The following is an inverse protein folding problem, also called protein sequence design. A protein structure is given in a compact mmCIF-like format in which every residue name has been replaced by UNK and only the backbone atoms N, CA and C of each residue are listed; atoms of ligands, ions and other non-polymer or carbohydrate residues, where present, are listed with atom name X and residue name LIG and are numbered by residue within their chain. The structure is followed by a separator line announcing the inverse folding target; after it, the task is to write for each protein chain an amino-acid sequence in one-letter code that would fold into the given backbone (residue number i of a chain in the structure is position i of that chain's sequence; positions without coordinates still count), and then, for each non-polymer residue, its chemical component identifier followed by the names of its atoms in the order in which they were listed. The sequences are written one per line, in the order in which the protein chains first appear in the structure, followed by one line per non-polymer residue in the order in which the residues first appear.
data_IF_607155061738
#
_entry.id   IF_607155061738
#
_cell.length_a   1.000
_cell.length_b   1.000
_cell.length_c   1.000
_cell.angle_alpha   90.00
_cell.angle_beta   90.00
_cell.angle_gamma   90.00
#
_symmetry.space_group_name_H-M   'P 1'
#
loop_
_entity.id
_entity.type
_entity.pdbx_description
1 polymer ?
#
# COMPACT_ATOMS: atom_id res chain seq x y z
N UNK A 1 -30.24 28.18 7.09
CA UNK A 1 -28.77 28.62 7.40
C UNK A 1 -27.52 28.10 6.17
N UNK A 2 -27.04 29.43 6.33
CA UNK A 2 -25.90 29.03 4.59
C UNK A 2 -24.96 27.80 4.91
N UNK A 3 -25.41 26.68 3.64
CA UNK A 3 -24.46 25.70 4.01
C UNK A 3 -22.95 26.17 3.82
N UNK A 4 -22.26 25.32 4.69
CA UNK A 4 -20.47 26.19 4.95
C UNK A 4 -20.09 25.01 3.68
N UNK A 5 -19.06 26.55 2.74
CA UNK A 5 -18.56 25.28 1.72
C UNK A 5 -17.42 24.89 2.30
N UNK A 6 -17.30 23.62 1.78
CA UNK A 6 -15.81 22.40 1.57
C UNK A 6 -15.34 23.23 0.43
N UNK A 7 -13.62 23.02 0.63
CA UNK A 7 -12.79 23.54 -0.20
C UNK A 7 -12.81 22.74 -1.70
N UNK A 8 -12.33 22.92 -2.17
CA UNK A 8 -11.97 21.94 -3.75
C UNK A 8 -11.66 21.25 -3.64
N UNK A 9 -10.16 21.31 -2.93
CA UNK A 9 -9.24 19.96 -2.55
C UNK A 9 -9.54 19.05 -1.66
N UNK A 10 -10.76 19.08 -1.05
CA UNK A 10 -11.45 17.87 -0.12
C UNK A 10 -12.30 17.50 -0.90
N UNK A 11 -13.46 17.94 -1.35
CA UNK A 11 -14.20 17.83 -2.76
C UNK A 11 -14.09 16.87 -3.22
N UNK A 12 -12.36 16.82 -3.76
CA UNK A 12 -12.08 15.50 -4.91
C UNK A 12 -11.33 14.43 -4.43
N UNK A 13 -11.42 14.42 -3.14
CA UNK A 13 -10.81 13.22 -2.59
C UNK A 13 -11.56 12.28 -3.10
N UNK A 14 -11.06 11.30 -2.98
CA UNK A 14 -11.67 9.86 -3.68
C UNK A 14 -10.94 8.79 -3.08
N UNK A 15 -11.79 7.61 -2.64
CA UNK A 15 -10.73 6.58 -1.83
C UNK A 15 -12.06 4.87 -2.15
N UNK A 16 -11.36 4.99 -3.46
CA UNK A 16 -12.33 3.91 -3.70
C UNK A 16 -12.44 2.04 -3.03
N UNK A 17 -11.48 2.37 -2.06
CA UNK A 17 -11.57 1.26 -1.39
C UNK A 17 -12.57 0.97 -0.09
N UNK A 18 -12.80 2.33 0.30
CA UNK A 18 -13.69 2.62 1.22
C UNK A 18 -15.17 2.99 0.62
N UNK A 19 -15.24 3.66 -0.50
CA UNK A 19 -16.41 4.19 -0.86
C UNK A 19 -17.89 3.29 -1.31
N UNK A 20 -16.93 1.95 -1.51
CA UNK A 20 -18.02 0.92 -2.07
C UNK A 20 -18.80 0.85 -0.62
N UNK A 21 -17.88 0.95 0.72
CA UNK A 21 -18.21 -0.16 1.76
C UNK A 21 -20.40 0.87 2.11
N UNK A 22 -20.81 2.14 2.14
CA UNK A 22 -22.47 2.19 1.53
C UNK A 22 -23.47 1.26 0.80
N UNK A 23 -22.62 0.62 -0.10
CA UNK A 23 -23.29 0.11 -0.92
C UNK A 23 -23.48 -1.20 0.11
N UNK A 24 -22.23 -1.74 0.24
CA UNK A 24 -22.17 -3.46 0.76
C UNK A 24 -23.26 -3.05 2.28
N UNK A 25 -23.21 -2.17 3.02
CA UNK A 25 -24.32 -2.24 4.01
C UNK A 25 -26.09 -1.88 3.40
N UNK A 26 -26.20 -1.28 2.67
CA UNK A 26 -27.40 -1.48 1.85
C UNK A 26 -27.87 -2.93 1.26
N UNK A 27 -26.77 -3.33 0.67
CA UNK A 27 -27.21 -4.96 0.58
C UNK A 27 -27.62 -5.75 1.80
N UNK A 28 -26.82 -5.78 2.97
CA UNK A 28 -26.57 -6.43 3.89
C UNK A 28 -28.05 -6.19 4.66
N UNK A 29 -28.81 -4.98 4.54
CA UNK A 29 -30.09 -4.75 4.95
C UNK A 29 -31.19 -5.97 4.30
N UNK A 30 -30.69 -6.29 2.78
CA UNK A 30 -31.74 -7.31 2.43
C UNK A 30 -31.46 -8.85 3.15
N UNK A 31 -30.27 -9.26 4.16
CA UNK A 31 -30.58 -10.50 4.68
C UNK A 31 -29.63 -10.80 4.08
N UNK A 32 -28.58 -10.40 2.52
CA UNK A 32 -27.93 -11.41 2.24
C UNK A 32 -26.43 -10.68 2.76
N UNK A 33 -25.73 -12.13 2.78
CA UNK A 33 -24.35 -12.32 3.30
C UNK A 33 -23.44 -11.63 2.80
N UNK A 34 -22.23 -10.95 2.89
CA UNK A 34 -21.01 -9.85 2.30
C UNK A 34 -20.36 -10.70 2.45
N UNK A 35 -19.18 -11.36 1.70
CA UNK A 35 -18.09 -11.77 1.43
C UNK A 35 -17.23 -9.81 1.31
N UNK A 36 -16.94 -9.65 2.35
CA UNK A 36 -15.91 -8.58 2.08
C UNK A 36 -14.34 -8.96 1.93
N UNK A 37 -14.28 -8.42 0.43
CA UNK A 37 -12.91 -8.66 -0.17
C UNK A 37 -12.48 -7.51 -0.28
N UNK A 38 -12.31 -6.05 -0.15
CA UNK A 38 -12.20 -4.68 -0.14
C UNK A 38 -11.40 -4.24 0.41
N UNK A 39 -11.01 -4.55 1.78
CA UNK A 39 -10.72 -4.20 2.83
C UNK A 39 -9.33 -5.08 3.27
N UNK A 40 -7.85 -4.68 3.07
CA UNK A 40 -6.75 -4.71 3.38
C UNK A 40 -6.34 -5.16 4.88
N UNK A 41 -6.82 -5.50 5.29
CA UNK A 41 -6.71 -5.43 6.84
C UNK A 41 -6.86 -6.67 7.34
N UNK A 42 -5.55 -7.80 8.01
CA UNK A 42 -5.39 -8.97 8.39
C UNK A 42 -6.17 -9.05 9.88
N UNK A 43 -6.02 -8.64 10.57
CA UNK A 43 -7.04 -8.74 12.00
C UNK A 43 -8.25 -8.93 11.83
N UNK A 44 -9.08 -8.91 10.83
CA UNK A 44 -10.28 -8.72 10.27
C UNK A 44 -10.88 -10.09 10.13
N UNK A 45 -9.59 -11.01 9.57
CA UNK A 45 -9.71 -12.42 9.65
C UNK A 45 -8.78 -13.40 10.59
N UNK A 46 -8.19 -14.49 10.36
CA UNK A 46 -8.00 -15.38 11.42
C UNK A 46 -6.72 -15.14 11.07
N UNK A 47 -6.19 -13.57 11.29
CA UNK A 47 -4.42 -13.13 12.10
C UNK A 47 -4.35 -12.43 13.15
N UNK A 48 -3.47 -12.44 13.67
CA UNK A 48 -3.28 -11.48 14.89
C UNK A 48 -2.30 -10.96 15.28
N UNK A 49 -2.17 -9.91 16.22
CA UNK A 49 -0.85 -9.12 16.23
C UNK A 49 -0.55 -10.17 17.24
N UNK A 50 1.07 -10.38 17.20
CA UNK A 50 1.87 -11.51 17.80
C UNK A 50 1.50 -11.43 19.33
N UNK A 51 1.36 -12.63 20.61
CA UNK A 51 1.14 -11.57 22.03
C UNK A 51 2.42 -10.91 22.29
N UNK A 52 3.78 -11.57 22.19
CA UNK A 52 4.87 -10.53 22.61
C UNK A 52 4.50 -9.37 22.44
N UNK A 53 4.17 -8.81 21.34
CA UNK A 53 3.92 -7.21 20.76
C UNK A 53 2.89 -6.76 21.76
N UNK A 54 1.82 -7.43 22.15
CA UNK A 54 0.44 -7.58 22.66
C UNK A 54 1.29 -6.68 24.25
N UNK A 55 1.85 -7.82 24.68
CA UNK A 55 1.91 -7.51 26.31
C UNK A 55 3.47 -6.53 26.62
N UNK A 56 4.23 -6.33 25.46
CA UNK A 56 4.87 -4.86 25.24
C UNK A 56 4.24 -4.00 25.24
N UNK A 57 3.04 -3.80 24.74
CA UNK A 57 1.85 -2.42 24.74
C UNK A 57 1.25 -2.27 26.29
N UNK A 58 0.92 -3.43 26.64
CA UNK A 58 0.52 -3.64 28.24
C UNK A 58 1.31 -3.54 29.19
N UNK A 59 3.00 -3.56 29.23
CA UNK A 59 3.77 -3.28 30.07
C UNK A 59 4.10 -1.37 29.60
N UNK A 60 4.00 -0.98 28.49
CA UNK A 60 4.33 0.40 28.17
C UNK A 60 3.24 1.13 28.90
N UNK A 61 2.28 0.83 29.22
CA UNK A 61 0.93 1.82 29.35
C UNK A 61 0.90 1.39 31.16
N UNK A 62 1.36 0.44 31.00
CA UNK A 62 1.88 0.11 32.90
C UNK A 62 3.19 0.77 33.59
N UNK A 63 3.89 1.08 32.76
CA UNK A 63 4.96 1.73 32.98
C UNK A 63 5.16 3.20 32.58
N UNK A 64 3.66 3.89 32.31
CA UNK A 64 3.73 4.91 32.56
C UNK A 64 4.55 5.77 30.81
N UNK A 65 4.25 4.90 29.96
CA UNK A 65 4.67 5.60 28.51
C UNK A 65 3.91 6.47 27.93
N UNK A 66 2.59 6.75 28.41
CA UNK A 66 2.19 7.89 28.43
C UNK A 66 2.24 9.57 27.94
N UNK A 67 3.59 9.65 28.11
CA UNK A 67 3.73 11.17 27.64
C UNK A 67 4.01 11.44 26.14
N UNK A 68 4.10 12.62 25.85
CA UNK A 68 4.95 13.21 24.64
C UNK A 68 5.93 12.21 24.23
N UNK A 69 6.23 11.64 23.34
CA UNK A 69 7.56 11.51 22.86
C UNK A 69 8.40 12.55 22.15
N UNK A 70 9.54 12.23 21.45
CA UNK A 70 10.60 13.24 20.65
C UNK A 70 9.43 12.83 19.38
N UNK A 71 9.54 14.31 18.72
CA UNK A 71 8.50 14.46 17.56
C UNK A 71 9.05 13.24 16.26
N UNK A 72 10.19 12.93 15.90
CA UNK A 72 10.95 11.99 14.99
C UNK A 72 10.57 10.72 15.96
N UNK A 73 9.74 10.53 16.67
CA UNK A 73 10.09 8.92 17.47
C UNK A 73 10.85 8.92 18.53
N UNK A 74 10.55 7.65 19.73
CA UNK A 74 12.02 6.84 20.43
C UNK A 74 12.65 6.39 19.96
N UNK A 75 14.05 7.10 20.51
CA UNK A 75 15.34 6.82 20.02
C UNK A 75 15.35 5.11 19.49
N UNK A 76 14.86 4.12 20.78
CA UNK A 76 15.26 2.88 20.85
C UNK A 76 14.14 1.92 19.77
N UNK A 77 13.15 2.63 19.25
CA UNK A 77 12.37 2.66 17.92
C UNK A 77 13.03 2.69 16.69
N UNK A 78 13.75 3.77 16.59
CA UNK A 78 14.53 4.45 15.60
C UNK A 78 16.16 3.33 14.92
N UNK A 79 16.56 3.28 16.59
CA UNK A 79 17.46 2.60 16.29
C UNK A 79 17.35 0.81 15.56
N UNK A 80 15.65 0.58 16.38
CA UNK A 80 15.43 -0.81 15.92
C UNK A 80 14.77 -1.09 14.75
N UNK A 81 14.23 0.14 13.85
CA UNK A 81 14.10 0.35 12.44
C UNK A 81 15.48 0.17 11.91
N UNK A 82 16.41 1.02 11.64
CA UNK A 82 17.53 1.67 11.12
C UNK A 82 18.46 -0.59 11.42
N UNK A 83 18.39 -1.32 12.87
CA UNK A 83 18.58 -2.18 12.33
C UNK A 83 18.21 -3.43 11.41
N UNK A 84 16.34 -3.39 11.55
CA UNK A 84 15.90 -4.47 10.94
C UNK A 84 16.23 -4.01 9.27
N UNK A 85 16.17 -2.76 9.07
CA UNK A 85 16.45 -2.03 7.57
C UNK A 85 17.93 -2.27 6.87
N UNK A 86 19.11 -2.35 8.22
CA UNK A 86 20.35 -3.32 7.22
C UNK A 86 19.96 -4.42 7.43
N UNK A 87 19.66 -5.64 8.31
CA UNK A 87 19.30 -6.94 8.37
C UNK A 87 18.48 -7.60 7.27
N UNK A 88 17.51 -6.60 7.28
CA UNK A 88 16.61 -7.21 6.02
C UNK A 88 16.48 -6.93 4.57
N UNK A 89 17.00 -5.98 4.59
CA UNK A 89 16.91 -5.27 3.72
C UNK A 89 18.05 -4.60 2.83
N UNK A 90 19.32 -4.85 3.68
CA UNK A 90 20.51 -4.41 3.36
C UNK A 90 20.43 -2.58 2.94
N UNK A 91 19.87 -1.72 3.91
CA UNK A 91 19.67 -0.10 3.88
C UNK A 91 20.73 0.05 4.88
N UNK A 92 21.79 1.12 4.82
CA UNK A 92 22.85 1.43 6.01
C UNK A 92 22.18 2.92 6.24
N UNK A 93 21.47 3.03 7.21
CA UNK A 93 20.78 4.51 7.67
C UNK A 93 21.30 4.43 9.23
N UNK A 94 21.66 5.85 9.92
CA UNK A 94 21.14 6.01 11.30
C UNK A 94 20.33 5.80 11.66
N UNK A 95 19.77 6.07 13.15
CA UNK A 95 18.41 6.42 13.63
C UNK A 95 18.16 7.82 13.25
N UNK A 96 18.94 8.90 13.42
CA UNK A 96 18.49 10.09 12.76
C UNK A 96 18.11 10.40 11.55
N UNK A 97 17.90 9.36 10.65
CA UNK A 97 17.49 9.03 9.17
C UNK A 97 15.78 8.91 9.62
N UNK A 98 15.62 8.64 10.64
CA UNK A 98 14.32 7.48 10.64
C UNK A 98 13.37 9.26 11.24
N UNK A 99 12.22 8.83 10.63
CA UNK A 99 10.93 9.72 11.47
C UNK A 99 9.46 8.61 11.39
N UNK A 100 9.49 8.13 12.46
CA UNK A 100 8.23 7.52 13.06
C UNK A 100 6.76 8.20 13.11
N UNK A 101 5.91 7.78 12.17
CA UNK A 101 4.33 7.86 11.62
C UNK A 101 3.68 7.45 12.40
N UNK A 102 2.31 7.88 12.33
CA UNK A 102 0.98 7.32 12.76
C UNK A 102 0.87 6.28 11.73
N UNK A 103 1.28 5.83 11.06
CA UNK A 103 1.05 4.50 10.41
C UNK A 103 1.80 5.05 8.68
N UNK A 104 2.15 4.76 7.79
CA UNK A 104 2.73 5.04 6.47
C UNK A 104 1.69 6.18 5.81
N UNK A 105 0.60 5.72 6.12
CA UNK A 105 -0.46 6.66 5.58
C UNK A 105 -0.17 8.55 5.79
N UNK A 106 0.40 8.36 7.13
CA UNK A 106 1.02 9.53 7.76
C UNK A 106 2.26 9.92 6.82
N UNK A 107 3.59 9.12 7.04
CA UNK A 107 4.27 8.93 5.73
C UNK A 107 4.33 9.85 4.51
N UNK A 108 3.26 8.77 4.08
CA UNK A 108 2.99 9.51 2.81
C UNK A 108 2.07 10.94 3.01
N UNK A 109 1.32 10.97 3.39
CA UNK A 109 0.77 12.38 3.46
C UNK A 109 2.08 13.98 3.69
N UNK A 110 3.08 13.24 4.68
CA UNK A 110 4.20 14.52 4.90
C UNK A 110 5.11 14.32 3.69
N UNK A 111 5.55 13.26 2.78
CA UNK A 111 6.26 13.47 2.13
C UNK A 111 6.03 14.26 0.90
N UNK A 112 4.27 14.43 0.34
CA UNK A 112 3.66 14.66 -0.39
C UNK A 112 3.55 15.94 -0.19
N UNK A 113 3.36 16.58 1.07
CA UNK A 113 3.03 17.96 2.13
C UNK A 113 4.87 18.62 1.34
N UNK A 114 5.59 17.80 1.60
CA UNK A 114 6.95 18.14 1.69
C UNK A 114 7.45 18.51 0.33
N UNK A 115 7.46 17.42 -0.68
CA UNK A 115 7.57 17.24 -2.22
C UNK A 115 6.77 17.76 -2.95
N UNK A 116 5.66 18.84 -3.14
CA UNK A 116 4.65 18.93 -3.71
C UNK A 116 4.39 20.14 -3.63
N UNK A 117 4.36 21.59 -4.46
CA UNK A 117 3.44 22.64 -4.63
C UNK A 117 2.78 22.72 -5.94
N UNK A 118 1.78 23.76 -5.91
CA UNK A 118 0.93 23.80 -6.65
C UNK A 118 1.51 23.71 -8.58
N UNK A 119 1.03 22.79 -9.05
CA UNK A 119 1.32 21.88 -10.60
C UNK A 119 2.69 21.58 -10.65
N UNK A 120 3.20 21.17 -9.79
CA UNK A 120 4.19 20.17 -9.49
C UNK A 120 3.71 18.88 -10.04
N UNK A 121 4.80 17.34 -10.50
CA UNK A 121 4.27 16.45 -11.26
C UNK A 121 4.62 15.27 -9.68
N UNK A 122 4.28 14.11 -9.70
CA UNK A 122 4.58 13.27 -9.37
C UNK A 122 4.53 11.62 -9.96
N UNK A 123 5.29 10.54 -10.29
CA UNK A 123 4.98 9.73 -11.16
C UNK A 123 4.91 8.50 -10.06
N UNK A 124 3.51 7.84 -10.47
CA UNK A 124 3.38 6.75 -9.75
C UNK A 124 3.36 5.55 -10.60
N UNK A 125 3.03 4.57 -10.13
CA UNK A 125 2.91 2.99 -10.90
C UNK A 125 1.56 2.89 -11.61
N UNK A 126 0.86 2.62 -12.63
CA UNK A 126 -0.33 2.80 -12.65
C UNK A 126 -0.89 1.14 -12.91
N UNK A 127 -1.51 0.41 -12.03
CA UNK A 127 -2.65 0.88 -11.22
C UNK A 127 -1.15 1.27 -9.93
N UNK A 128 -2.57 2.28 -9.12
CA UNK A 128 -1.41 2.58 -7.76
C UNK A 128 -2.39 2.83 -6.31
N UNK A 129 -1.66 2.64 -5.24
CA UNK A 129 -2.88 2.94 -4.19
C UNK A 129 -3.05 3.87 -3.85
N UNK A 130 -4.42 4.51 -3.94
CA UNK A 130 -5.43 5.57 -4.37
C UNK A 130 -4.65 6.67 -3.05
N UNK A 131 -4.54 6.62 -1.84
CA UNK A 131 -3.55 7.82 -1.10
C UNK A 131 -2.84 8.63 -1.63
N UNK A 132 -1.90 8.01 -2.54
CA UNK A 132 -0.79 8.83 -3.47
C UNK A 132 -1.59 9.67 -4.73
N UNK A 133 -2.48 9.38 -5.24
CA UNK A 133 -3.21 9.98 -6.07
C UNK A 133 -4.05 11.05 -4.98
N UNK A 134 -4.25 10.83 -4.22
CA UNK A 134 -5.44 11.31 -3.35
C UNK A 134 -4.44 12.99 -2.74
N UNK A 135 -3.56 12.49 -2.13
CA UNK A 135 -2.22 13.69 -1.81
C UNK A 135 -1.78 14.22 -2.15
N UNK A 136 -1.26 13.86 -3.58
CA UNK A 136 -0.61 14.74 -4.80
C UNK A 136 -2.10 15.56 -5.15
N UNK A 137 -3.32 15.26 -5.61
CA UNK A 137 -4.27 16.43 -6.03
C UNK A 137 -4.43 17.28 -4.50
N UNK A 138 -4.59 16.72 -3.65
CA UNK A 138 -5.00 17.67 -2.01
C UNK A 138 -3.28 18.92 -2.09
N UNK A 139 -2.92 18.49 -2.28
CA UNK A 139 -1.15 19.33 -1.86
C UNK A 139 -1.28 20.59 -3.66
N UNK A 140 -2.38 19.75 -4.25
CA UNK A 140 -2.26 20.83 -5.88
C UNK A 140 -0.99 20.26 -6.72
N UNK A 141 -0.63 19.41 -6.61
CA UNK A 141 0.46 18.90 -7.49
C UNK A 141 -0.63 17.83 -8.44
N UNK A 142 0.02 17.43 -9.72
CA UNK A 142 -0.95 16.50 -10.53
C UNK A 142 0.19 15.11 -10.74
N UNK A 143 -0.86 14.14 -9.73
CA UNK A 143 -0.39 12.37 -9.95
C UNK A 143 -0.46 12.36 -11.81
N UNK A 144 1.04 11.47 -12.11
CA UNK A 144 1.12 10.94 -13.39
C UNK A 144 1.55 9.56 -13.39
N UNK A 145 0.24 8.79 -13.80
CA UNK A 145 0.57 7.20 -13.93
C UNK A 145 1.55 7.02 -14.64
N UNK A 146 2.84 6.05 -14.29
CA UNK A 146 3.46 5.40 -15.72
C UNK A 146 2.66 3.59 -15.46
N UNK A 147 2.70 3.48 -16.84
CA UNK A 147 2.23 1.95 -16.77
C UNK A 147 2.88 0.65 -16.01
N UNK A 148 2.50 -0.14 -15.52
CA UNK A 148 2.40 -1.49 -15.64
C UNK A 148 1.96 -2.14 -16.33
N UNK A 149 3.00 -3.49 -16.56
CA UNK A 149 2.08 -4.11 -17.81
C UNK A 149 1.88 -5.73 -17.46
N UNK A 150 0.43 -5.73 -17.03
CA UNK A 150 -0.01 -6.82 -16.80
C UNK A 150 0.32 -8.16 -17.43
N UNK A 151 0.69 -8.42 -18.44
CA UNK A 151 0.78 -9.32 -19.35
C UNK A 151 2.58 -9.92 -18.99
N UNK A 152 3.59 -9.07 -18.15
CA UNK A 152 4.94 -9.01 -17.63
C UNK A 152 4.97 -9.20 -16.51
N UNK A 153 2.98 -9.74 -15.82
CA UNK A 153 3.15 -9.74 -13.90
C UNK A 153 3.13 -8.25 -13.24
N UNK A 154 3.00 -7.54 -14.01
CA UNK A 154 2.58 -5.93 -13.39
C UNK A 154 4.19 -5.00 -13.27
N UNK A 155 4.93 -5.33 -14.46
CA UNK A 155 6.11 -5.12 -14.01
C UNK A 155 6.45 -3.55 -14.75
N UNK A 156 7.01 -2.40 -13.96
CA UNK A 156 7.01 -1.28 -14.15
C UNK A 156 7.78 -1.27 -16.04
N UNK A 157 7.04 -0.40 -16.97
CA UNK A 157 7.32 0.29 -18.43
C UNK A 157 8.28 0.94 -18.16
N UNK A 158 9.56 1.37 -18.78
CA UNK A 158 10.65 1.87 -18.23
C UNK A 158 10.81 2.85 -19.34
N UNK A 159 10.57 2.93 -20.46
CA UNK A 159 9.97 3.32 -21.79
C UNK A 159 8.84 4.43 -21.53
N UNK A 160 7.62 3.67 -21.00
CA UNK A 160 6.88 4.85 -20.60
C UNK A 160 6.86 5.99 -19.48
N UNK A 161 7.86 4.80 -18.43
CA UNK A 161 8.15 5.86 -17.25
C UNK A 161 8.92 7.44 -18.11
N UNK A 162 9.82 6.71 -19.03
CA UNK A 162 11.09 7.72 -18.95
C UNK A 162 10.27 8.69 -19.92
N UNK A 163 9.05 8.69 -20.67
CA UNK A 163 8.40 9.56 -21.25
C UNK A 163 8.00 10.67 -20.69
N UNK A 164 7.29 10.08 -19.45
CA UNK A 164 6.57 10.84 -18.27
C UNK A 164 6.80 12.00 -17.54
N UNK A 165 8.91 11.96 -17.40
CA UNK A 165 9.60 12.63 -16.88
C UNK A 165 9.22 14.19 -17.62
N UNK A 166 8.88 15.21 -16.71
CA UNK A 166 9.06 16.50 -17.20
C UNK A 166 9.54 17.44 -16.13
N UNK A 167 10.10 18.73 -16.68
CA UNK A 167 10.52 19.77 -15.83
C UNK A 167 9.61 19.69 -14.41
N UNK A 168 8.65 19.23 -14.50
CA UNK A 168 7.33 19.72 -13.33
C UNK A 168 7.66 18.17 -12.59
N UNK A 169 8.00 17.42 -12.89
CA UNK A 169 8.17 16.07 -12.02
C UNK A 169 9.36 16.33 -10.86
N UNK A 170 8.86 16.06 -9.58
CA UNK A 170 9.78 16.18 -8.22
C UNK A 170 10.52 14.35 -7.68
N UNK A 171 9.48 13.59 -7.92
CA UNK A 171 9.92 12.55 -7.62
C UNK A 171 9.74 10.93 -8.66
N UNK A 172 9.55 10.03 -8.29
CA UNK A 172 9.42 8.68 -8.90
C UNK A 172 8.97 7.74 -7.49
N UNK A 173 7.40 7.44 -7.57
CA UNK A 173 7.20 6.69 -6.81
C UNK A 173 7.50 5.21 -7.29
N UNK A 174 7.79 4.06 -6.40
CA UNK A 174 8.15 2.98 -6.46
C UNK A 174 6.88 2.46 -5.16
N UNK A 175 6.11 1.46 -5.37
CA UNK A 175 5.60 0.84 -4.72
C UNK A 175 5.70 -0.97 -4.97
N UNK A 176 6.54 -1.02 -3.97
CA UNK A 176 7.10 -2.71 -4.01
C UNK A 176 7.38 -3.85 -2.77
N UNK A 177 6.52 -4.44 -2.72
CA UNK A 177 5.48 -5.68 -3.35
C UNK A 177 4.22 -4.00 -3.66
N UNK A 178 3.62 -4.31 -4.87
CA UNK A 178 2.39 -3.61 -5.10
C UNK A 178 1.06 -4.03 -4.53
N UNK A 179 0.21 -2.75 -4.05
CA UNK A 179 -0.92 -2.60 -4.38
C UNK A 179 -1.17 -1.44 -5.15
N UNK A 180 -2.21 -2.28 -6.04
CA UNK A 180 -3.09 -3.53 -6.27
C UNK A 180 -2.82 -4.38 -6.26
N UNK A 181 -1.62 -4.68 -7.38
CA UNK A 181 -1.52 -6.23 -8.09
C UNK A 181 -1.01 -7.52 -7.31
N UNK A 182 -0.41 -7.41 -6.52
CA UNK A 182 0.64 -8.10 -5.80
C UNK A 182 1.48 -8.53 -6.38
N UNK A 183 2.08 -7.60 -7.30
CA UNK A 183 3.37 -8.10 -7.82
C UNK A 183 4.63 -7.63 -7.31
N UNK A 184 5.67 -8.55 -7.84
CA UNK A 184 6.86 -8.03 -7.11
C UNK A 184 8.21 -7.66 -8.40
N UNK A 185 8.66 -6.43 -8.15
CA UNK A 185 9.40 -5.84 -9.35
C UNK A 185 10.43 -6.74 -8.71
N UNK A 186 10.55 -6.72 -10.38
CA UNK A 186 12.33 -7.84 -10.57
C UNK A 186 13.75 -6.45 -9.98
N UNK A 187 14.14 -6.61 -9.55
CA UNK A 187 15.59 -5.95 -9.00
C UNK A 187 16.11 -5.56 -10.57
N UNK A 188 16.32 -5.71 -11.45
CA UNK A 188 16.53 -5.38 -12.81
C UNK A 188 15.89 -3.87 -13.21
N UNK A 189 14.86 -4.26 -13.35
CA UNK A 189 13.57 -3.11 -13.23
C UNK A 189 13.39 -2.24 -12.26
N UNK A 190 13.49 -2.59 -10.65
CA UNK A 190 13.90 -1.31 -9.96
C UNK A 190 15.34 -0.51 -9.97
N UNK A 191 16.54 -1.49 -10.00
CA UNK A 191 17.56 -0.91 -11.02
C UNK A 191 18.12 0.03 -11.72
N UNK A 192 16.72 0.33 -12.69
CA UNK A 192 16.32 1.13 -14.35
C UNK A 192 15.50 1.94 -13.42
N UNK A 193 14.69 1.96 -12.65
CA UNK A 193 13.86 3.32 -12.16
C UNK A 193 14.91 4.16 -11.70
N UNK A 194 15.67 3.44 -10.66
CA UNK A 194 16.88 4.45 -9.94
C UNK A 194 18.09 4.65 -10.69
N UNK A 195 18.35 4.18 -11.75
CA UNK A 195 19.25 5.09 -13.12
C UNK A 195 18.77 5.80 -13.52
N UNK A 196 17.33 5.81 -14.20
CA UNK A 196 16.32 7.15 -14.18
C UNK A 196 16.01 7.81 -13.60
N UNK A 197 15.99 7.92 -12.21
CA UNK A 197 15.91 8.56 -11.69
C UNK A 197 17.44 9.79 -11.32
N UNK A 198 18.38 8.56 -11.29
CA UNK A 198 19.80 9.05 -11.40
C UNK A 198 20.04 11.18 -12.61
N UNK A 199 19.73 9.80 -13.57
CA UNK A 199 19.41 10.51 -14.99
C UNK A 199 18.72 12.24 -15.32
N UNK A 200 17.91 12.36 -14.20
CA UNK A 200 17.32 13.26 -14.19
C UNK A 200 17.00 14.29 -12.77
N UNK A 201 18.14 13.66 -12.01
CA UNK A 201 18.00 14.79 -10.49
C UNK A 201 17.04 14.53 -9.43
N UNK A 202 15.82 13.34 -9.56
CA UNK A 202 15.07 13.35 -8.98
C UNK A 202 15.36 12.30 -7.82
N UNK A 203 14.44 12.40 -6.56
CA UNK A 203 14.04 11.27 -5.55
C UNK A 203 13.29 10.11 -5.95
N UNK A 204 13.68 9.02 -5.41
CA UNK A 204 12.53 7.86 -4.91
C UNK A 204 12.14 8.03 -4.01
N UNK A 205 10.79 8.02 -4.42
CA UNK A 205 9.85 7.61 -2.86
C UNK A 205 9.22 6.07 -2.77
N UNK A 206 10.04 5.33 -2.15
CA UNK A 206 9.82 3.98 -2.37
C UNK A 206 9.11 3.67 -0.95
N UNK A 207 7.90 2.82 -1.50
CA UNK A 207 6.87 1.98 -0.19
C UNK A 207 6.91 1.05 -0.21
N UNK A 208 7.66 0.37 0.65
CA UNK A 208 7.95 -1.55 0.91
C UNK A 208 7.47 -1.56 2.26
N UNK A 209 5.97 -1.44 2.20
CA UNK A 209 5.25 -1.90 3.30
C UNK A 209 4.77 -3.50 3.69
N UNK A 210 5.16 -4.23 2.35
CA UNK A 210 4.82 -5.59 2.04
C UNK A 210 5.92 -5.89 2.21
N UNK A 211 7.35 -5.46 2.46
CA UNK A 211 8.85 -6.00 2.03
C UNK A 211 9.11 -7.15 2.20
N UNK A 212 7.90 -8.13 3.66
CA UNK A 212 8.73 -9.21 4.03
C UNK A 212 7.03 -10.43 3.82
N UNK A 213 6.33 -9.56 3.05
CA UNK A 213 4.98 -10.63 2.47
C UNK A 213 5.38 -10.78 1.07
N UNK A 214 6.45 -11.87 0.83
CA UNK A 214 7.08 -12.58 -0.38
C UNK A 214 6.59 -13.51 -0.58
N UNK A 215 6.10 -14.39 -1.82
CA UNK A 215 6.40 -16.07 -1.77
C UNK A 215 7.05 -16.80 -1.83
N UNK A 216 7.73 -16.58 -2.97
CA UNK A 216 8.80 -17.47 -4.04
C UNK A 216 9.81 -17.14 -4.16
N UNK A 217 10.30 -15.24 -4.70
CA UNK A 217 11.04 -14.89 -4.89
C UNK A 217 11.49 -13.97 -3.57
N UNK A 218 12.35 -13.61 -3.91
CA UNK A 218 13.36 -12.41 -2.55
C UNK A 218 12.86 -10.99 -3.25
N UNK A 219 12.70 -10.46 -2.18
CA UNK A 219 12.72 -8.79 -1.84
C UNK A 219 13.91 -7.96 -2.07
N UNK A 220 13.79 -7.26 -3.09
CA UNK A 220 14.97 -6.08 -2.71
C UNK A 220 14.51 -4.56 -2.64
N UNK A 221 15.09 -4.09 -1.70
CA UNK A 221 14.71 -2.84 -1.07
C UNK A 221 15.14 -1.58 -2.21
N UNK A 222 14.49 -0.95 -2.67
CA UNK A 222 14.95 0.65 -3.84
C UNK A 222 16.40 1.07 -3.33
N UNK A 223 16.36 1.25 -1.94
CA UNK A 223 17.68 2.30 -1.00
C UNK A 223 18.70 0.97 -1.22
N UNK A 224 18.74 0.06 -1.43
CA UNK A 224 20.01 -1.05 -1.25
C UNK A 224 20.19 -1.01 -2.86
N UNK A 225 19.85 -0.58 -3.68
CA UNK A 225 20.20 -0.67 -4.91
C UNK A 225 20.88 1.11 -5.55
N UNK A 226 20.11 1.78 -4.61
CA UNK A 226 20.37 3.34 -4.95
C UNK A 226 21.83 3.74 -4.03
N UNK A 227 22.98 4.00 -4.98
CA UNK A 227 24.33 4.34 -4.50
C UNK A 227 24.16 5.99 -4.58
N UNK A 228 23.99 6.68 -5.58
CA UNK A 228 24.19 7.97 -6.00
C UNK A 228 22.80 9.21 -5.76
N UNK A 229 21.86 8.18 -5.44
CA UNK A 229 20.21 8.81 -6.30
C UNK A 229 19.60 8.67 -4.77
N UNK A 230 19.36 9.89 -3.92
CA UNK A 230 18.16 10.36 -3.08
C UNK A 230 17.01 9.13 -2.85
N UNK A 231 17.08 8.36 -1.72
CA UNK A 231 16.00 7.60 -1.34
C UNK A 231 14.59 8.18 -0.62
N UNK A 232 13.77 8.17 -0.56
CA UNK A 232 12.64 8.12 0.75
C UNK A 232 11.62 7.00 1.29
N UNK A 233 12.02 6.57 1.74
CA UNK A 233 11.53 5.26 2.14
C UNK A 233 10.80 5.38 3.20
N UNK A 234 9.32 4.00 2.82
CA UNK A 234 8.16 4.40 3.51
C UNK A 234 7.97 2.77 3.90
N UNK A 235 8.02 2.77 5.60
CA UNK A 235 7.63 1.15 5.73
C UNK A 235 7.04 1.27 7.26
N UNK A 236 6.44 0.34 7.54
CA UNK A 236 5.94 0.27 8.89
C UNK A 236 5.19 -0.91 9.65
N UNK A 237 4.15 -1.64 10.23
CA UNK A 237 4.21 -2.41 11.26
C UNK A 237 2.75 -2.65 10.81
N UNK A 238 1.92 -2.09 10.17
CA UNK A 238 0.55 -2.83 9.58
C UNK A 238 0.13 -4.18 8.98
N UNK A 239 1.35 -4.56 8.47
CA UNK A 239 1.32 -5.99 7.15
C UNK A 239 1.77 -6.90 7.98
N UNK A 240 3.57 -6.64 7.79
CA UNK A 240 4.10 -8.20 8.10
C UNK A 240 4.49 -8.23 9.85
N UNK A 241 3.73 -7.03 10.76
CA UNK A 241 3.51 -7.09 12.12
C UNK A 241 1.93 -7.29 12.70
N UNK A 242 1.32 -7.23 11.83
CA UNK A 242 -0.40 -7.31 11.80
C UNK A 242 -0.93 -6.52 12.94
N UNK A 243 -0.30 -5.20 12.77
CA UNK A 243 -0.62 -4.08 13.42
C UNK A 243 -1.31 -2.88 13.12
N UNK A 244 -2.71 -2.94 12.17
CA UNK A 244 -3.56 -2.77 11.31
C UNK A 244 -3.86 -1.07 12.18
N UNK A 245 -4.59 -1.69 13.15
CA UNK A 245 -4.87 -0.70 14.07
C UNK A 245 -4.17 0.15 14.92
N UNK A 246 -2.96 -0.15 14.79
CA UNK A 246 -2.20 0.49 16.23
C UNK A 246 -1.58 1.81 14.96
N UNK A 247 -1.87 1.96 14.39
CA UNK A 247 -1.10 3.05 13.60
C UNK A 247 0.27 3.65 13.82
N UNK A 248 1.72 2.15 13.52
CA UNK A 248 2.45 2.58 13.57
C UNK A 248 3.33 2.32 12.06
N UNK A 249 4.32 3.22 11.61
CA UNK A 249 5.41 3.19 10.67
C UNK A 249 6.39 4.28 10.96
N UNK A 250 6.60 4.89 9.33
CA UNK A 250 8.11 5.46 9.30
C UNK A 250 8.51 5.86 8.35
N UNK A 251 9.00 7.07 8.27
CA UNK A 251 9.64 7.48 6.75
C UNK A 251 11.25 7.08 6.99
N UNK A 252 11.93 6.80 6.31
CA UNK A 252 13.18 7.00 6.17
C UNK A 252 14.15 7.63 4.89
N UNK A 253 15.37 8.42 5.31
CA UNK A 253 16.42 8.93 4.07
C UNK A 253 17.44 8.40 3.96
N UNK A 254 17.58 7.50 3.00
CA UNK A 254 19.13 7.38 2.07
C UNK A 254 19.42 7.98 1.11
N UNK A 255 20.50 8.84 1.59
CA UNK A 255 20.97 9.90 0.86
C UNK A 255 22.50 9.64 1.46
N UNK A 256 23.59 9.55 0.83
CA UNK A 256 25.12 9.28 0.64
C UNK A 256 25.59 10.79 0.73
N UNK A 257 25.07 11.95 0.04
CA UNK A 257 25.79 13.11 -0.69
C UNK A 257 24.47 14.55 0.37
N UNK A 258 24.05 14.11 1.11
CA UNK A 258 23.12 15.13 1.60
C UNK A 258 22.25 16.10 1.21
N UNK A 259 21.89 15.61 0.05
CA UNK A 259 20.37 15.56 -1.02
C UNK A 259 19.06 16.14 -0.25
N UNK A 260 18.97 15.21 0.62
CA UNK A 260 17.81 15.03 1.26
C UNK A 260 17.45 16.05 2.28
N UNK A 261 18.81 16.73 3.15
CA UNK A 261 18.71 17.44 3.98
C UNK A 261 17.71 18.09 4.57
N UNK A 262 17.03 18.99 2.81
CA UNK A 262 16.04 20.37 3.88
C UNK A 262 14.68 19.25 3.22
N UNK A 263 14.70 18.31 2.47
CA UNK A 263 13.48 17.55 3.20
C UNK A 263 13.30 17.06 3.99
N UNK A 264 14.11 16.26 4.71
CA UNK A 264 14.16 15.76 5.94
C UNK A 264 13.68 16.63 7.25
N UNK A 265 14.35 18.21 7.18
CA UNK A 265 14.35 19.14 7.74
C UNK A 265 12.40 19.47 7.58
N UNK A 266 12.08 19.46 6.80
CA UNK A 266 10.82 19.68 6.16
C UNK A 266 9.55 18.56 6.83
N UNK A 267 9.81 17.73 6.55
CA UNK A 267 9.07 16.44 7.45
C UNK A 267 8.99 16.37 8.97
N UNK A 268 10.76 16.65 9.36
CA UNK A 268 10.38 16.94 10.75
C UNK A 268 9.61 18.33 11.23
N UNK A 269 9.40 19.52 10.63
CA UNK A 269 8.90 20.51 10.87
C UNK A 269 6.94 19.86 10.98
N UNK A 270 6.26 19.20 10.15
CA UNK A 270 5.63 18.45 10.01
C UNK A 270 5.31 17.69 11.75
N UNK A 271 6.13 16.81 11.27
CA UNK A 271 5.73 15.50 12.71
C UNK A 271 6.18 16.97 14.11
N UNK A 272 6.81 18.24 14.36
CA UNK A 272 6.66 18.92 15.46
C UNK A 272 5.42 19.34 15.68
N UNK A 273 4.61 20.21 14.29
CA UNK A 273 3.25 20.32 14.42
C UNK A 273 2.31 19.23 14.63
N UNK A 274 2.78 18.17 14.54
CA UNK A 274 1.76 16.64 14.91
C UNK A 274 1.99 15.90 16.26
N UNK A 275 3.28 16.56 17.00
CA UNK A 275 3.56 16.70 18.02
C UNK A 275 4.58 15.42 18.33
N UNK A 276 3.86 13.98 18.48
CA UNK A 276 4.68 12.94 18.00
C UNK A 276 3.65 11.61 17.60
N UNK A 277 4.54 10.63 17.38
CA UNK A 277 3.34 9.64 16.99
C UNK A 277 2.82 8.23 18.64
N UNK A 278 2.01 7.73 18.28
CA UNK A 278 1.54 7.18 19.73
C UNK A 278 2.55 6.38 20.57
N UNK A 279 3.52 6.98 21.59
CA UNK A 279 4.19 6.31 22.69
C UNK A 279 4.39 5.13 23.07
N UNK A 280 3.14 4.67 23.68
CA UNK A 280 2.80 3.28 24.01
C UNK A 280 3.23 2.00 22.62
N UNK A 281 2.74 2.41 21.62
CA UNK A 281 2.31 2.01 20.44
C UNK A 281 3.83 1.95 20.17
N UNK A 282 4.45 3.14 19.86
CA UNK A 282 6.28 2.82 19.35
C UNK A 282 7.15 1.98 20.54
N UNK A 283 6.69 1.90 21.85
CA UNK A 283 7.59 0.54 22.70
C UNK A 283 7.14 -0.71 22.16
N UNK A 284 6.26 -0.99 21.87
CA UNK A 284 5.55 -2.48 21.42
C UNK A 284 6.05 -2.67 19.75
N UNK A 285 6.52 -1.51 19.34
CA UNK A 285 6.76 -1.28 17.74
C UNK A 285 8.42 -1.60 17.68
N UNK A 286 9.33 -1.62 19.22
CA UNK A 286 10.16 -1.89 19.29
C UNK A 286 10.62 -3.68 19.55
N UNK A 287 9.27 -4.23 20.68
CA UNK A 287 9.51 -5.62 20.92
C UNK A 287 9.21 -6.31 19.29
N UNK A 288 8.29 -5.83 18.50
CA UNK A 288 8.11 -6.40 17.47
C UNK A 288 9.22 -6.37 15.84
N UNK A 289 9.80 -5.80 16.41
CA UNK A 289 11.28 -5.56 15.11
C UNK A 289 12.13 -6.22 16.32
N UNK A 290 12.62 -6.88 17.24
CA UNK A 290 13.30 -7.47 18.22
C UNK A 290 13.10 -8.76 18.58
N UNK A 291 12.06 -9.01 19.07
CA UNK A 291 10.80 -10.52 19.59
C UNK A 291 11.18 -11.15 18.60
N UNK A 292 10.63 -12.05 18.72
CA UNK A 292 10.55 -13.64 17.62
C UNK A 292 9.66 -13.24 16.53
N UNK A 293 10.18 -13.94 14.86
CA UNK A 293 9.54 -13.91 13.72
C UNK A 293 8.78 -14.30 13.33
N UNK A 294 8.62 -15.42 14.05
CA UNK A 294 8.25 -16.72 13.43
C UNK A 294 6.79 -16.56 12.74
N UNK A 295 5.79 -15.69 13.25
CA UNK A 295 4.35 -15.14 12.77
C UNK A 295 4.62 -14.69 11.83
N UNK A 296 5.23 -13.81 10.94
CA UNK A 296 5.89 -13.51 9.92
C UNK A 296 6.12 -14.45 8.80
N UNK A 297 6.93 -15.70 9.25
CA UNK A 297 6.73 -17.04 7.89
C UNK A 297 5.22 -17.24 7.79
N UNK A 298 4.72 -17.73 9.19
CA UNK A 298 3.39 -18.33 9.41
C UNK A 298 2.46 -17.71 8.43
N UNK A 299 2.25 -16.02 8.29
CA UNK A 299 1.79 -15.65 8.10
C UNK A 299 1.85 -15.26 6.01
N UNK A 300 3.11 -16.00 5.82
CA UNK A 300 3.19 -15.37 4.24
C UNK A 300 3.30 -17.01 4.00
N UNK A 301 3.25 -18.28 5.00
CA UNK A 301 2.70 -19.28 4.34
C UNK A 301 1.30 -19.31 4.29
N UNK A 302 0.26 -18.95 4.72
CA UNK A 302 -1.00 -19.00 4.85
C UNK A 302 -1.41 -18.21 3.70
N UNK A 303 -0.92 -16.79 3.62
CA UNK A 303 -1.11 -15.65 2.15
C UNK A 303 -0.53 -16.76 1.13
N UNK A 304 0.22 -17.49 0.78
CA UNK A 304 0.92 -17.94 -0.22
C UNK A 304 -0.36 -18.99 -1.12
N UNK A 305 -0.33 -19.74 0.22
CA UNK A 305 -1.54 -21.00 0.12
C UNK A 305 -2.93 -20.07 -0.80
N UNK A 306 -3.40 -19.39 0.20
CA UNK A 306 -4.61 -18.48 -0.48
C UNK A 306 -4.70 -17.87 -1.96
N UNK A 307 -3.20 -17.27 -2.08
CA UNK A 307 -2.30 -16.83 -3.23
C UNK A 307 -2.93 -17.40 -4.48
N UNK A 308 -2.37 -19.16 -4.23
CA UNK A 308 -2.22 -19.79 -5.44
C UNK A 308 -3.71 -20.65 -5.16
N UNK A 309 -5.14 -20.75 -4.73
CA UNK A 309 -5.50 -20.90 -4.48
C UNK A 309 -6.52 -20.04 -5.60
N UNK A 310 -7.03 -18.68 -4.91
CA UNK A 310 -7.71 -17.88 -5.57
C UNK A 310 -7.04 -17.19 -7.26
N UNK A 311 -5.88 -17.45 -7.15
CA UNK A 311 -5.20 -17.28 -8.99
C UNK A 311 -5.70 -18.45 -9.52
N UNK A 312 -5.92 -19.38 -9.45
CA UNK A 312 -6.03 -20.73 -9.92
C UNK A 312 -8.00 -20.84 -10.31
N UNK A 313 -8.48 -20.29 -8.98
CA UNK A 313 -9.62 -20.19 -8.89
C UNK A 313 -10.42 -19.35 -9.94
N UNK A 314 -10.07 -18.00 -10.12
CA UNK A 314 -9.90 -17.08 -11.13
C UNK A 314 -9.72 -17.24 -12.25
N UNK A 315 -8.43 -18.13 -12.92
CA UNK A 315 -8.14 -18.18 -13.89
C UNK A 315 -8.84 -19.78 -14.54
N UNK A 316 -9.99 -20.28 -13.84
CA UNK A 316 -10.77 -20.70 -13.88
C UNK A 316 -12.12 -20.47 -14.46
N UNK A 317 -12.62 -19.37 -14.24
CA UNK A 317 -13.64 -18.52 -14.68
C UNK A 317 -13.34 -18.40 -16.00
N UNK A 318 -14.58 -18.52 -16.79
CA UNK A 318 -15.00 -17.83 -18.17
C UNK A 318 -15.28 -16.44 -18.21
N UNK A 319 -14.12 -15.99 -18.65
CA UNK A 319 -14.58 -14.06 -18.98
C UNK A 319 -13.50 -13.82 -17.29
N UNK A 320 -12.66 -14.12 -16.96
CA UNK A 320 -11.70 -13.37 -16.04
C UNK A 320 -10.23 -13.89 -16.28
N UNK A 321 -9.54 -13.14 -16.10
CA UNK A 321 -8.34 -13.47 -16.17
C UNK A 321 -7.32 -12.68 -14.90
N UNK A 322 -6.19 -13.22 -14.58
CA UNK A 322 -5.87 -12.92 -13.30
C UNK A 322 -4.12 -13.36 -13.55
N UNK A 323 -3.30 -12.30 -13.60
CA UNK A 323 -1.72 -12.62 -13.34
C UNK A 323 -1.52 -12.77 -11.99
N UNK A 324 -0.62 -13.97 -11.88
CA UNK A 324 0.05 -14.40 -10.78
C UNK A 324 0.65 -13.52 -9.52
N UNK A 325 0.06 -13.15 -8.45
CA UNK A 325 0.34 -12.24 -7.37
C UNK A 325 1.63 -12.96 -7.06
N UNK A 326 2.75 -12.31 -6.18
CA UNK A 326 4.20 -12.66 -6.10
C UNK A 326 4.13 -12.30 -4.22
N UNK A 327 3.42 -11.77 -4.15
CA UNK A 327 3.35 -10.74 -2.81
C UNK A 327 2.62 -10.22 -2.42
N UNK A 328 2.54 -9.56 -1.44
CA UNK A 328 1.06 -8.85 -0.01
C UNK A 328 0.01 -10.13 -0.28
N UNK A 329 -1.18 -9.27 -0.47
CA UNK A 329 -2.26 -10.02 -0.70
C UNK A 329 -3.27 -9.60 -1.38
N UNK A 330 -3.33 -9.51 -2.41
CA UNK A 330 -4.13 -8.98 -3.29
C UNK A 330 -4.32 -10.01 -4.71
N UNK A 331 -5.45 -10.04 -5.25
CA UNK A 331 -5.71 -10.54 -6.60
C UNK A 331 -6.44 -9.32 -7.15
N UNK A 332 -5.88 -9.11 -8.77
CA UNK A 332 -6.37 -8.20 -9.49
C UNK A 332 -6.71 -8.58 -10.74
N UNK A 333 -8.03 -9.45 -10.99
CA UNK A 333 -8.53 -9.82 -11.98
C UNK A 333 -8.67 -8.96 -13.22
N UNK A 334 -9.24 -9.11 -14.35
CA UNK A 334 -9.58 -8.11 -15.34
C UNK A 334 -10.77 -9.25 -15.63
N UNK A 335 -11.75 -8.21 -16.07
CA UNK A 335 -12.78 -9.11 -16.56
C UNK A 335 -13.41 -8.76 -17.52
N UNK A 336 -13.40 -9.61 -18.44
CA UNK A 336 -13.24 -9.53 -20.10
C UNK A 336 -14.44 -8.94 -20.75
N UNK A 337 -15.77 -8.76 -19.59
CA UNK A 337 -17.36 -8.24 -20.45
C UNK A 337 -17.26 -7.06 -19.71
N UNK A 338 -16.66 -6.04 -19.36
CA UNK A 338 -16.33 -4.70 -18.82
C UNK A 338 -16.14 -4.10 -20.24
N UNK A 339 -16.76 -3.10 -20.58
CA UNK A 339 -17.17 -2.38 -22.04
C UNK A 339 -17.69 -2.69 -23.03
N UNK A 340 -18.85 -4.54 -22.63
CA UNK A 340 -19.64 -5.06 -23.14
C UNK A 340 -20.81 -4.72 -22.37
N UNK A 341 -21.00 -5.83 -21.76
CA UNK A 341 -21.92 -6.16 -20.31
C UNK A 341 -22.69 -5.18 -19.95
N UNK A 342 -21.42 -4.83 -19.13
CA UNK A 342 -21.09 -3.33 -17.66
C UNK A 342 -20.22 -2.48 -18.30
N UNK A 343 -20.73 -1.43 -18.22
CA UNK A 343 -19.94 -0.04 -19.16
C UNK A 343 -18.69 0.21 -18.13
N UNK A 344 -18.48 -0.04 -17.07
CA UNK A 344 -17.89 0.35 -16.28
C UNK A 344 -17.46 -0.75 -15.15
N UNK A 345 -16.12 -0.84 -14.47
CA UNK A 345 -15.59 -1.90 -13.53
C UNK A 345 -16.71 -1.56 -12.50
N UNK A 346 -16.88 -0.48 -12.12
CA UNK A 346 -17.59 -0.03 -11.03
C UNK A 346 -19.63 -0.84 -10.96
N UNK A 347 -19.59 -0.51 -12.09
CA UNK A 347 -21.11 -1.03 -12.38
C UNK A 347 -21.30 -2.67 -12.09
N UNK A 348 -19.79 -3.26 -13.09
CA UNK A 348 -19.71 -4.47 -12.05
C UNK A 348 -19.56 -5.02 -11.02
N UNK A 349 -18.72 -4.44 -10.37
CA UNK A 349 -18.60 -4.04 -8.52
C UNK A 349 -19.61 -4.31 -8.10
N UNK A 350 -20.58 -3.38 -8.31
CA UNK A 350 -21.99 -3.38 -8.07
C UNK A 350 -23.03 -3.99 -8.27
N UNK A 351 -23.29 -4.25 -9.51
CA UNK A 351 -24.08 -5.63 -9.76
C UNK A 351 -23.74 -6.83 -9.17
N UNK A 352 -22.36 -7.44 -8.67
CA UNK A 352 -21.71 -8.75 -8.19
C UNK A 352 -22.17 -8.32 -7.24
N UNK A 353 -21.93 -7.27 -6.28
CA UNK A 353 -22.11 -7.38 -4.78
C UNK A 353 -23.62 -7.25 -4.52
N UNK A 354 -24.63 -7.01 -5.67
CA UNK A 354 -26.60 -6.70 -5.40
C UNK A 354 -26.71 -8.33 -5.61
N UNK A 355 -26.26 -8.99 -6.21
CA UNK A 355 -26.48 -10.60 -6.64
C UNK A 355 -26.69 -11.52 -5.94
N UNK A 356 -24.72 -11.21 -5.32
CA UNK A 356 -23.93 -12.63 -4.80
C UNK A 356 -23.54 -11.77 -3.08
N UNK A 357 -23.57 -10.65 -2.78
CA UNK A 357 -22.98 -10.14 -1.98
C UNK A 357 -21.11 -10.10 -2.28
N UNK A 358 -20.95 -10.68 -3.07
CA UNK A 358 -19.19 -10.09 -3.03
C UNK A 358 -18.75 -8.85 -3.35
N UNK A 359 -17.90 -8.49 -2.62
CA UNK A 359 -17.33 -7.17 -2.63
C UNK A 359 -16.13 -7.00 -3.00
N UNK A 360 -15.94 -6.64 -4.29
CA UNK A 360 -14.63 -5.98 -4.72
C UNK A 360 -14.56 -4.64 -4.89
N UNK A 361 -13.09 -4.24 -4.97
CA UNK A 361 -13.07 -2.67 -5.16
C UNK A 361 -12.86 -2.54 -6.60
N UNK A 362 -13.51 -1.49 -7.56
CA UNK A 362 -13.43 -1.80 -9.09
C UNK A 362 -11.95 -0.68 -9.15
N UNK A 363 -11.70 -1.36 -10.28
CA UNK A 363 -10.11 -1.25 -10.42
C UNK A 363 -9.38 0.15 -10.96
N UNK A 364 -10.71 1.01 -11.85
CA UNK A 364 -10.66 2.51 -12.13
C UNK A 364 -10.50 3.61 -10.64
N UNK A 365 -10.55 2.62 -9.73
CA UNK A 365 -10.47 3.42 -8.47
C UNK A 365 -9.01 3.13 -8.17
N UNK A 366 -7.74 2.58 -8.82
CA UNK A 366 -6.52 2.62 -8.37
C UNK A 366 -5.78 3.44 -9.38
N UNK A 367 -6.32 3.37 -10.62
CA UNK A 367 -6.29 4.23 -11.89
C UNK A 367 -7.27 4.28 -13.07
N UNK A 368 -7.66 5.10 -13.43
CA UNK A 368 -8.70 5.42 -14.70
C UNK A 368 -8.33 4.97 -15.72
N UNK A 369 -6.70 4.81 -16.29
CA UNK A 369 -6.64 4.03 -17.42
C UNK A 369 -6.08 3.05 -17.05
N UNK A 370 -4.97 2.54 -16.28
CA UNK A 370 -4.06 1.32 -16.16
C UNK A 370 -4.92 0.22 -15.53
N UNK A 371 -6.01 0.85 -14.29
CA UNK A 371 -6.83 -0.29 -13.43
C UNK A 371 -8.08 -0.49 -14.26
N UNK A 372 -8.53 0.04 -15.18
CA UNK A 372 -10.00 -0.05 -15.93
C UNK A 372 -9.80 -1.37 -16.41
N UNK A 373 -10.94 -1.84 -16.08
CA UNK A 373 -11.45 -3.48 -16.49
C UNK A 373 -10.84 -4.13 -15.82
N UNK A 374 -10.84 -3.72 -14.15
CA UNK A 374 -10.17 -5.18 -13.52
C UNK A 374 -10.91 -5.00 -12.33
N UNK A 375 -10.89 -5.97 -11.20
CA UNK A 375 -10.99 -5.24 -9.57
C UNK A 375 -10.45 -5.96 -8.54
N UNK A 376 -9.91 -5.68 -7.76
CA UNK A 376 -9.40 -5.71 -6.40
C UNK A 376 -10.47 -6.60 -5.76
N UNK A 377 -9.47 -7.84 -5.26
CA UNK A 377 -9.80 -8.65 -3.78
C UNK A 377 -8.34 -9.02 -3.19
N UNK A 378 -9.09 -9.10 -1.65
CA UNK A 378 -8.02 -9.30 -1.17
C UNK A 378 -8.02 -10.71 -0.66
N UNK A 379 -7.24 -11.70 -0.25
CA UNK A 379 -6.77 -12.93 -0.33
C UNK A 379 -6.74 -13.12 1.38
N UNK A 380 -7.09 -12.86 2.30
CA UNK A 380 -7.16 -12.63 3.65
C UNK A 380 -8.27 -13.67 4.24
N UNK A 381 -9.45 -13.34 3.74
CA UNK A 381 -10.15 -14.51 4.09
C UNK A 381 -9.70 -15.91 4.25
N UNK A 382 -9.96 -17.10 5.23
CA UNK A 382 -9.64 -18.65 4.92
C UNK A 382 -10.47 -19.06 3.82
N UNK A 383 -9.66 -20.17 3.77
CA UNK A 383 -9.93 -20.78 1.84
C UNK A 383 -11.44 -21.16 1.57
N UNK A 384 -11.90 -21.87 2.93
CA UNK A 384 -13.43 -22.11 2.40
C UNK A 384 -14.70 -20.69 2.09
N UNK A 385 -14.26 -19.52 2.79
CA UNK A 385 -14.66 -18.58 2.72
C UNK A 385 -14.13 -17.96 0.98
N UNK A 386 -13.22 -17.86 0.84
CA UNK A 386 -12.96 -17.50 -0.68
C UNK A 386 -13.66 -18.71 -1.34
N UNK A 387 -13.57 -19.65 -1.31
CA UNK A 387 -14.55 -20.98 -2.42
C UNK A 387 -15.84 -20.30 -2.48
N UNK A 388 -16.72 -19.76 -1.48
CA UNK A 388 -17.72 -19.69 -1.56
C UNK A 388 -17.83 -18.17 -2.81
N UNK A 389 -17.16 -17.35 -1.75
CA UNK A 389 -16.93 -15.93 -2.47
C UNK A 389 -16.84 -16.10 -4.12
N UNK A 390 -15.85 -17.07 -4.52
CA UNK A 390 -15.68 -17.34 -6.07
C UNK A 390 -16.61 -18.19 -6.34
N UNK A 391 -17.75 -19.15 -6.02
CA UNK A 391 -18.77 -19.90 -6.43
C UNK A 391 -19.42 -18.74 -6.95
N UNK A 392 -19.85 -18.01 -6.01
CA UNK A 392 -20.89 -16.84 -6.53
C UNK A 392 -20.57 -15.84 -7.37
N UNK A 393 -19.44 -15.74 -7.90
CA UNK A 393 -18.72 -15.14 -8.61
C UNK A 393 -18.91 -15.61 -10.05
N UNK A 394 -18.92 -17.00 -9.87
CA UNK A 394 -18.66 -17.72 -11.22
C UNK A 394 -20.37 -17.84 -11.98
N UNK A 395 -21.02 -18.15 -10.61
CA UNK A 395 -22.81 -18.41 -10.90
C UNK A 395 -23.12 -17.02 -11.65
N UNK A 396 -22.63 -15.78 -10.75
CA UNK A 396 -23.41 -14.66 -11.36
C UNK A 396 -21.95 -14.30 -13.15
N UNK A 397 -20.74 -14.49 -13.21
CA UNK A 397 -20.42 -15.02 -14.53
C UNK A 397 -21.13 -15.84 -16.02
N UNK A 398 -21.23 -17.08 -14.91
CA UNK A 398 -22.12 -17.83 -16.24
C UNK A 398 -23.95 -17.14 -16.38
N UNK A 399 -24.42 -16.67 -15.29
CA UNK A 399 -25.92 -16.30 -15.91
C UNK A 399 -25.99 -15.20 -16.86
N UNK A 400 -24.47 -14.44 -16.77
CA UNK A 400 -24.41 -13.39 -17.50
C UNK A 400 -23.81 -12.98 -19.03
N UNK A 401 -23.54 -14.35 -19.29
CA UNK A 401 -23.81 -14.83 -20.74
C UNK A 401 -24.94 -14.99 -21.27
#
# INVERSE_FOLDING_TARGET
MTDVKVTDRVRTIEYAIRDVIPYAKQVAKTGKKIYYLNIGDPNAFDFDTPQHVKQALTEAVEEHANLYSPSEGVLELREAISRKEKRLNNVEMSADDVIVTSGISEGIQMVMAALMDAGDEILLPGPTYPPYISYARFFGGKPVTYQTVEENGWQPNIDDLRKKISEKTRGIAVINPNNPCGALYEEKVVKQIVELAGENDLPVISDEIYDQIVFEKKFTSTASLAKDVPVIGLNGFSKAYLMTGWRLGYVYFHDDDDQLQNMKQGIEKEARIRLCANTPVQKAGVAALEGPQDHVKETVKKLRERSTYAWHRLNEMEGVSCAKPEAAFYVFPKIHKIGQKWKTDMDFALDLLRETGVLFVHGSGFDPVYGAGHVRGVILPPIETLEQAFDEMERFMKKSE
#
